data_IF_439996639799
#
_entry.id   IF_439996639799
#
_cell.length_a   1.000
_cell.length_b   1.000
_cell.length_c   1.000
_cell.angle_alpha   90.00
_cell.angle_beta   90.00
_cell.angle_gamma   90.00
#
_symmetry.space_group_name_H-M   'P 1'
#
loop_
_entity.id
_entity.type
_entity.pdbx_description
1 polymer ?
#
# COMPACT_ATOMS: atom_id res chain seq x y z
N UNK A 1 54.41 -79.79 -17.92
CA UNK A 1 54.40 -78.41 -17.14
C UNK A 1 53.14 -78.57 -16.58
N UNK A 2 52.50 -78.70 -15.16
CA UNK A 2 51.99 -78.29 -14.66
C UNK A 2 51.95 -76.67 -13.37
N UNK A 3 51.51 -75.75 -13.78
CA UNK A 3 51.85 -74.47 -13.16
C UNK A 3 50.35 -74.49 -12.02
N UNK A 4 51.09 -74.51 -10.58
CA UNK A 4 50.39 -74.56 -9.86
C UNK A 4 50.42 -72.82 -9.22
N UNK A 5 49.00 -72.18 -9.32
CA UNK A 5 48.82 -71.34 -8.66
C UNK A 5 48.64 -71.23 -7.55
N UNK A 6 49.40 -70.52 -6.28
CA UNK A 6 49.15 -70.77 -5.33
C UNK A 6 48.21 -69.24 -4.78
N UNK A 7 46.89 -69.49 -4.27
CA UNK A 7 46.00 -68.63 -3.99
C UNK A 7 46.68 -67.94 -2.86
N UNK A 8 46.98 -67.04 -2.53
CA UNK A 8 47.25 -66.60 -1.33
C UNK A 8 45.76 -66.48 -0.27
N UNK A 9 45.82 -66.81 0.44
CA UNK A 9 44.99 -67.15 1.27
C UNK A 9 44.61 -65.33 2.40
N UNK A 10 43.96 -64.36 2.12
CA UNK A 10 44.08 -62.94 2.91
C UNK A 10 43.46 -63.83 4.16
N UNK A 11 44.44 -63.64 5.18
CA UNK A 11 43.66 -64.01 6.73
C UNK A 11 43.40 -62.42 6.71
N UNK A 12 41.70 -62.80 7.05
CA UNK A 12 41.25 -61.47 7.67
C UNK A 12 41.47 -61.69 9.40
N UNK A 13 41.85 -60.51 9.99
CA UNK A 13 42.16 -60.18 11.29
C UNK A 13 40.93 -59.71 11.63
N UNK A 14 40.36 -60.82 12.61
CA UNK A 14 39.13 -60.26 13.52
C UNK A 14 39.37 -59.02 13.92
N UNK A 15 38.54 -57.74 14.34
CA UNK A 15 38.52 -56.80 14.62
C UNK A 15 38.17 -56.68 16.26
N UNK A 16 39.08 -56.35 16.93
CA UNK A 16 39.24 -56.73 18.88
C UNK A 16 37.38 -55.75 18.95
N UNK A 17 37.10 -55.98 20.18
CA UNK A 17 36.13 -55.60 20.47
C UNK A 17 36.84 -53.95 21.41
N UNK A 18 37.71 -53.68 21.68
CA UNK A 18 38.01 -52.26 21.88
C UNK A 18 38.19 -51.63 20.76
N UNK A 19 38.82 -52.04 19.83
CA UNK A 19 38.62 -50.79 18.23
C UNK A 19 37.10 -50.70 17.76
N UNK A 20 36.18 -51.99 18.07
CA UNK A 20 34.81 -51.40 17.76
C UNK A 20 34.32 -50.56 18.42
N UNK A 21 34.37 -50.35 19.88
CA UNK A 21 34.16 -49.31 20.91
C UNK A 21 34.55 -48.07 20.28
N UNK A 22 35.81 -47.99 20.33
CA UNK A 22 36.50 -46.72 19.51
C UNK A 22 36.35 -46.24 18.47
N UNK A 23 36.21 -46.96 17.20
CA UNK A 23 35.34 -46.34 15.85
C UNK A 23 33.90 -46.19 16.03
N UNK A 24 33.10 -46.84 16.67
CA UNK A 24 31.42 -46.23 17.42
C UNK A 24 31.49 -44.97 17.69
N UNK A 25 32.60 -45.05 19.12
CA UNK A 25 32.60 -43.69 19.64
C UNK A 25 33.24 -42.82 18.92
N UNK A 26 33.99 -42.54 17.54
CA UNK A 26 34.40 -41.74 16.82
C UNK A 26 33.20 -41.33 15.60
N UNK A 27 32.81 -42.24 15.12
CA UNK A 27 31.06 -42.27 14.26
C UNK A 27 30.23 -41.73 14.77
N UNK A 28 29.95 -41.81 16.36
CA UNK A 28 29.08 -40.70 16.95
C UNK A 28 29.40 -39.57 17.20
N UNK A 29 30.56 -39.06 17.00
CA UNK A 29 31.20 -37.72 17.61
C UNK A 29 31.06 -36.89 16.02
N UNK A 30 31.33 -38.10 15.07
CA UNK A 30 31.53 -36.92 13.93
C UNK A 30 29.81 -37.21 13.24
N UNK A 31 29.12 -38.25 13.79
CA UNK A 31 27.72 -37.96 13.20
C UNK A 31 27.14 -36.65 14.20
N UNK A 32 27.07 -36.35 15.32
CA UNK A 32 26.50 -35.05 16.19
C UNK A 32 27.45 -33.92 15.60
N UNK A 33 28.33 -34.67 14.99
CA UNK A 33 28.93 -33.18 14.19
C UNK A 33 28.20 -32.04 13.14
N UNK A 34 28.17 -33.39 11.99
CA UNK A 34 27.31 -33.25 10.87
C UNK A 34 26.27 -33.12 10.91
N UNK A 35 25.36 -33.52 12.42
CA UNK A 35 24.03 -33.01 12.89
C UNK A 35 23.69 -31.31 12.94
N UNK A 36 24.88 -31.10 13.71
CA UNK A 36 25.11 -29.37 14.01
C UNK A 36 25.46 -28.83 12.84
N UNK A 37 25.97 -28.82 12.02
CA UNK A 37 26.16 -28.32 10.84
C UNK A 37 25.05 -28.23 10.19
N UNK A 38 24.18 -29.59 10.12
CA UNK A 38 23.11 -29.26 9.06
C UNK A 38 21.67 -28.38 9.56
N UNK A 39 21.71 -28.58 10.93
CA UNK A 39 20.50 -27.65 11.48
C UNK A 39 21.04 -26.25 11.28
N UNK A 40 22.41 -26.16 11.54
CA UNK A 40 23.02 -24.59 11.30
C UNK A 40 22.44 -24.22 9.94
N UNK A 41 23.44 -24.96 9.27
CA UNK A 41 22.56 -24.35 7.81
C UNK A 41 21.53 -24.49 7.33
N UNK A 42 20.66 -25.35 7.76
CA UNK A 42 19.04 -24.88 7.78
C UNK A 42 18.42 -23.65 8.00
N UNK A 43 18.88 -23.21 9.35
CA UNK A 43 18.63 -22.15 9.83
C UNK A 43 18.84 -21.30 9.06
N UNK A 44 20.63 -20.93 8.96
CA UNK A 44 20.52 -20.08 8.10
C UNK A 44 20.32 -19.72 6.87
N UNK A 45 19.82 -20.81 6.31
CA UNK A 45 19.15 -20.84 4.45
C UNK A 45 17.61 -20.02 4.99
N UNK A 46 16.85 -20.90 6.02
CA UNK A 46 15.52 -20.19 6.43
C UNK A 46 15.51 -18.84 6.40
N UNK A 47 16.70 -18.38 7.36
CA UNK A 47 16.96 -16.83 8.08
C UNK A 47 17.08 -15.31 6.78
N UNK A 48 17.62 -16.35 5.41
CA UNK A 48 18.29 -15.39 4.51
C UNK A 48 16.93 -15.49 3.09
N UNK A 49 16.18 -16.39 3.11
CA UNK A 49 15.11 -17.23 2.83
C UNK A 49 13.77 -15.83 3.00
N UNK A 50 13.62 -15.70 4.65
CA UNK A 50 12.49 -14.68 5.40
C UNK A 50 13.13 -12.93 5.06
N UNK A 51 14.31 -13.19 5.10
CA UNK A 51 14.95 -11.78 5.15
C UNK A 51 14.67 -11.03 3.40
N UNK A 52 14.99 -12.23 2.79
CA UNK A 52 15.20 -11.68 0.85
C UNK A 52 13.29 -11.58 0.74
N UNK A 53 12.39 -12.38 1.75
CA UNK A 53 11.14 -12.62 0.89
C UNK A 53 10.44 -10.78 1.95
N UNK A 54 10.99 -10.55 2.87
CA UNK A 54 10.71 -9.31 3.99
C UNK A 54 11.00 -7.90 2.68
N UNK A 55 12.10 -8.32 1.86
CA UNK A 55 12.41 -7.21 1.35
C UNK A 55 11.60 -7.12 0.10
N UNK A 56 11.53 -8.33 -0.65
CA UNK A 56 11.03 -8.09 -1.84
C UNK A 56 9.20 -7.83 -1.77
N UNK A 57 8.38 -8.15 -0.44
CA UNK A 57 7.48 -7.68 -0.39
C UNK A 57 7.52 -6.23 0.35
N UNK A 58 8.67 -6.19 0.92
CA UNK A 58 8.29 -3.99 1.05
C UNK A 58 8.96 -3.37 0.08
N UNK A 59 9.42 -3.98 -0.66
CA UNK A 59 9.79 -3.26 -2.26
C UNK A 59 8.66 -3.65 -3.05
N UNK A 60 7.76 -4.21 -3.40
CA UNK A 60 6.13 -4.66 -4.05
C UNK A 60 5.24 -3.48 -3.09
N UNK A 61 5.03 -3.16 -2.05
CA UNK A 61 4.53 -2.97 -1.43
C UNK A 61 4.82 -1.02 -1.71
N UNK A 62 5.69 -0.43 -1.62
CA UNK A 62 6.73 0.57 -1.86
C UNK A 62 5.97 1.25 -3.40
N UNK A 63 6.55 0.18 -4.35
CA UNK A 63 6.16 0.36 -5.33
C UNK A 63 4.66 0.53 -6.22
N UNK A 64 3.72 -0.38 -5.28
CA UNK A 64 1.98 -0.10 -5.59
C UNK A 64 2.01 1.21 -5.05
N UNK A 65 2.08 1.58 -3.98
CA UNK A 65 1.48 2.87 -3.31
C UNK A 65 2.26 4.00 -3.84
N UNK A 66 3.83 3.79 -4.46
CA UNK A 66 4.25 5.20 -5.13
C UNK A 66 3.44 4.85 -6.76
N UNK A 67 3.15 4.52 -7.26
CA UNK A 67 2.29 4.10 -8.11
C UNK A 67 0.87 5.45 -8.00
N UNK A 68 0.32 4.97 -7.20
CA UNK A 68 -1.14 5.20 -6.88
C UNK A 68 -0.77 6.51 -6.49
N UNK A 69 0.52 7.05 -6.09
CA UNK A 69 0.36 8.68 -5.34
C UNK A 69 1.18 9.25 -6.03
N UNK A 70 1.39 9.08 -6.92
CA UNK A 70 2.34 9.51 -8.15
C UNK A 70 1.09 9.73 -9.43
N UNK A 71 0.16 8.95 -9.26
CA UNK A 71 -0.86 9.18 -10.31
C UNK A 71 -2.22 9.93 -9.30
N UNK A 72 -2.11 10.27 -8.49
CA UNK A 72 -3.26 10.80 -7.32
C UNK A 72 -3.70 11.93 -8.13
N UNK A 73 -5.00 12.46 -8.61
CA UNK A 73 -5.18 13.21 -9.32
C UNK A 73 -5.16 13.38 -10.75
N UNK A 74 -4.69 12.23 -11.00
CA UNK A 74 -4.87 12.67 -12.74
C UNK A 74 -5.97 11.62 -13.06
N UNK A 75 -6.94 12.64 -13.78
CA UNK A 75 -8.13 12.92 -14.17
C UNK A 75 -8.23 12.76 -16.01
N UNK A 76 -6.95 12.55 -16.31
CA UNK A 76 -6.80 12.06 -18.06
C UNK A 76 -7.19 13.43 -18.57
N UNK A 77 -8.02 13.70 -19.57
CA UNK A 77 -7.97 15.14 -20.41
C UNK A 77 -8.69 16.38 -19.75
N UNK A 78 -9.18 15.89 -18.25
CA UNK A 78 -10.09 16.80 -17.49
C UNK A 78 -9.44 17.71 -16.56
N UNK A 79 -9.00 19.11 -17.27
CA UNK A 79 -8.50 20.38 -16.79
C UNK A 79 -9.23 20.93 -15.97
N UNK A 80 -10.79 20.93 -16.14
CA UNK A 80 -11.47 22.05 -15.34
C UNK A 80 -12.59 21.38 -14.47
N UNK A 81 -12.77 21.79 -13.46
CA UNK A 81 -13.65 21.94 -12.56
C UNK A 81 -15.11 21.67 -12.57
N UNK A 82 -15.67 21.28 -13.79
CA UNK A 82 -16.67 20.85 -14.39
C UNK A 82 -17.14 19.34 -14.08
N UNK A 83 -17.57 19.00 -13.13
CA UNK A 83 -17.77 17.55 -13.13
C UNK A 83 -19.62 17.42 -12.92
N UNK A 84 -19.69 16.14 -13.76
CA UNK A 84 -21.09 15.38 -13.21
C UNK A 84 -21.00 14.46 -13.14
N UNK A 85 -21.92 13.98 -11.86
CA UNK A 85 -21.90 12.50 -11.77
C UNK A 85 -23.73 12.44 -12.36
N UNK A 86 -23.58 11.14 -12.55
CA UNK A 86 -24.81 10.58 -13.37
C UNK A 86 -25.08 10.14 -12.13
N UNK A 87 -26.66 10.71 -11.78
CA UNK A 87 -27.93 10.15 -10.74
C UNK A 87 -27.69 8.44 -10.63
N UNK A 88 -27.62 7.72 -11.21
CA UNK A 88 -27.12 6.25 -10.83
C UNK A 88 -26.14 5.94 -10.08
N UNK A 89 -25.44 6.66 -10.16
CA UNK A 89 -23.83 6.38 -9.27
C UNK A 89 -24.34 7.12 -7.59
N UNK A 90 -25.07 8.12 -8.13
CA UNK A 90 -26.11 8.77 -6.71
C UNK A 90 -26.67 7.78 -6.19
N UNK A 91 -27.57 7.26 -6.88
CA UNK A 91 -28.21 6.33 -6.47
C UNK A 91 -28.19 5.31 -5.34
N UNK A 92 -26.72 4.85 -6.04
CA UNK A 92 -25.52 3.68 -5.46
C UNK A 92 -25.48 4.10 -3.53
N UNK A 93 -25.08 5.35 -3.59
CA UNK A 93 -25.02 6.00 -2.16
C UNK A 93 -23.46 5.92 -1.69
N UNK A 94 -23.09 6.25 -0.62
CA UNK A 94 -21.75 5.50 0.25
C UNK A 94 -20.66 4.85 -0.21
N UNK A 95 -21.80 3.84 -0.93
CA UNK A 95 -20.87 2.69 -1.22
C UNK A 95 -19.82 2.74 -2.14
N UNK A 96 -20.17 3.99 -3.44
CA UNK A 96 -19.31 4.55 -4.44
C UNK A 96 -17.95 5.08 -4.13
N UNK A 97 -17.97 5.77 -2.50
CA UNK A 97 -17.00 6.49 -2.10
C UNK A 97 -16.84 6.05 -0.78
N UNK A 98 -15.51 5.73 -0.69
CA UNK A 98 -15.11 5.22 0.59
C UNK A 98 -15.23 6.52 1.68
N UNK A 99 -15.13 7.87 1.58
CA UNK A 99 -14.92 9.32 2.46
C UNK A 99 -16.37 9.02 3.58
N UNK A 100 -16.12 9.56 5.00
CA UNK A 100 -17.46 9.86 5.46
C UNK A 100 -17.87 11.26 4.84
N UNK A 101 -19.43 11.31 5.24
CA UNK A 101 -20.08 12.19 4.18
C UNK A 101 -19.91 13.88 5.21
N UNK A 102 -19.32 13.28 6.45
CA UNK A 102 -19.10 14.63 7.13
C UNK A 102 -18.18 14.77 6.34
N UNK A 103 -17.08 14.62 5.80
CA UNK A 103 -16.35 15.46 5.53
C UNK A 103 -16.07 16.18 4.40
N UNK A 104 -17.56 16.45 3.63
CA UNK A 104 -17.89 17.17 2.41
C UNK A 104 -18.98 18.17 3.02
N UNK A 105 -19.06 18.00 4.14
CA UNK A 105 -19.91 19.55 4.85
C UNK A 105 -18.98 20.98 4.82
N UNK A 106 -19.54 21.58 3.58
CA UNK A 106 -19.83 22.47 3.40
C UNK A 106 -18.24 23.84 4.07
N UNK A 107 -17.65 24.25 2.95
CA UNK A 107 -17.11 25.26 3.10
C UNK A 107 -18.35 26.62 2.77
N UNK A 108 -18.77 27.11 4.07
CA UNK A 108 -19.87 28.40 3.92
C UNK A 108 -19.16 29.62 3.38
N UNK A 109 -18.46 29.56 2.88
CA UNK A 109 -17.69 30.64 2.18
C UNK A 109 -17.87 30.85 0.89
N UNK A 110 -18.35 29.59 -0.10
CA UNK A 110 -18.39 30.27 -1.24
C UNK A 110 -19.74 29.38 -2.04
N UNK A 111 -20.80 29.84 -1.52
CA UNK A 111 -22.64 28.68 -2.18
C UNK A 111 -22.09 28.99 -3.22
N UNK A 112 -22.01 29.02 -4.18
CA UNK A 112 -22.18 29.71 -5.93
C UNK A 112 -21.81 28.10 -6.62
N UNK A 113 -20.55 27.53 -5.77
CA UNK A 113 -19.73 26.43 -7.03
C UNK A 113 -20.86 25.35 -6.69
N UNK A 114 -21.60 25.01 -6.05
CA UNK A 114 -22.14 23.81 -5.01
C UNK A 114 -22.77 23.68 -6.84
N UNK A 115 -22.62 21.69 -6.97
CA UNK A 115 -22.98 21.20 -7.31
C UNK A 115 -23.61 20.28 -6.19
N UNK A 116 -24.77 20.48 -5.75
CA UNK A 116 -25.36 20.12 -4.41
C UNK A 116 -25.67 18.47 -5.08
N UNK A 117 -24.86 17.76 -4.76
CA UNK A 117 -25.37 16.41 -4.84
C UNK A 117 -25.36 15.84 -3.67
N UNK A 118 -26.90 15.87 -2.87
CA UNK A 118 -26.97 15.61 -1.64
C UNK A 118 -26.55 13.73 -1.07
N UNK A 119 -25.57 13.95 -0.41
CA UNK A 119 -25.39 12.73 0.48
C UNK A 119 -24.53 11.33 -0.35
N UNK A 120 -23.90 12.34 -1.37
CA UNK A 120 -22.86 11.03 -1.98
C UNK A 120 -21.84 11.63 -1.42
N UNK A 121 -20.52 11.24 -0.39
CA UNK A 121 -18.86 11.52 -0.46
C UNK A 121 -18.10 11.73 -1.62
N UNK A 122 -18.80 12.39 -2.29
CA UNK A 122 -17.98 12.49 -4.14
C UNK A 122 -18.03 14.16 -3.62
N UNK A 123 -16.64 14.37 -3.16
CA UNK A 123 -16.21 15.48 -3.03
C UNK A 123 -15.52 15.91 -4.30
N UNK A 124 -16.28 16.70 -5.13
CA UNK A 124 -15.75 17.46 -6.19
C UNK A 124 -14.56 18.72 -5.80
N UNK A 125 -13.52 18.20 -4.82
CA UNK A 125 -12.60 19.19 -5.02
C UNK A 125 -11.49 18.60 -6.73
N UNK A 126 -12.01 19.18 -7.44
CA UNK A 126 -11.39 19.21 -8.49
C UNK A 126 -11.29 21.34 -8.17
N UNK A 127 -10.40 21.14 -7.60
CA UNK A 127 -10.06 22.75 -7.73
C UNK A 127 -10.61 23.70 -7.81
N UNK A 128 -11.45 24.30 -6.49
CA UNK A 128 -12.14 25.82 -6.89
C UNK A 128 -10.40 26.26 -6.91
N UNK A 129 -9.92 26.82 -7.46
CA UNK A 129 -8.85 28.11 -7.49
C UNK A 129 -9.62 29.09 -6.49
N UNK A 130 -9.10 29.28 -5.79
CA UNK A 130 -8.86 30.92 -4.50
C UNK A 130 -9.76 30.30 -3.13
N UNK A 131 -9.92 29.72 -2.65
CA UNK A 131 -10.61 30.04 -1.02
C UNK A 131 -10.55 29.14 -0.43
N UNK A 132 -10.29 27.23 -0.97
CA UNK A 132 -10.12 26.27 -0.31
C UNK A 132 -9.16 25.60 -0.64
N UNK A 133 -7.94 25.91 0.46
CA UNK A 133 -6.60 25.22 0.34
C UNK A 133 -6.98 23.92 0.12
N UNK A 134 -6.25 23.08 -1.13
CA UNK A 134 -6.35 21.72 -1.33
C UNK A 134 -6.28 20.69 0.46
N UNK A 135 -7.07 20.87 1.01
CA UNK A 135 -6.63 19.97 2.45
C UNK A 135 -6.83 18.55 2.19
N UNK A 136 -5.97 17.68 2.33
CA UNK A 136 -5.75 16.04 1.74
C UNK A 136 -7.19 15.47 2.26
N UNK A 137 -8.00 16.44 2.96
CA UNK A 137 -9.20 15.35 3.45
C UNK A 137 -10.43 15.64 2.22
N UNK A 138 -10.23 16.85 0.92
CA UNK A 138 -11.13 16.89 0.12
C UNK A 138 -10.91 16.50 -1.41
N UNK A 139 -9.52 16.26 -1.45
CA UNK A 139 -9.04 16.17 -2.66
C UNK A 139 -8.84 14.04 -3.39
N UNK A 140 -7.56 14.42 -4.13
CA UNK A 140 -7.77 13.43 -5.09
C UNK A 140 -6.61 12.50 -3.81
N UNK A 141 -6.07 12.75 -2.96
CA UNK A 141 -5.18 12.21 -1.88
C UNK A 141 -6.15 12.64 -0.65
N UNK A 142 -6.33 11.82 0.51
CA UNK A 142 -6.70 11.70 1.68
C UNK A 142 -5.77 10.98 2.69
N UNK A 143 -4.97 11.28 3.74
CA UNK A 143 -4.49 10.49 4.68
C UNK A 143 -4.94 10.68 6.04
N UNK A 144 -4.95 9.46 6.86
CA UNK A 144 -5.53 9.58 8.31
C UNK A 144 -3.93 9.04 8.68
N UNK A 145 -3.54 9.81 9.40
CA UNK A 145 -2.31 9.46 10.34
C UNK A 145 -2.09 9.42 11.41
N UNK A 146 -1.44 7.97 11.50
CA UNK A 146 -0.87 7.37 13.05
C UNK A 146 -2.70 6.56 13.57
N UNK A 147 -3.13 6.26 12.46
CA UNK A 147 -4.95 5.94 12.45
C UNK A 147 -4.73 4.99 13.50
N UNK A 148 -5.81 4.60 14.27
CA UNK A 148 -6.34 3.85 14.78
C UNK A 148 -7.89 3.36 14.08
N UNK A 149 -7.96 1.64 14.64
CA UNK A 149 -9.25 1.52 13.85
C UNK A 149 -10.37 2.02 13.64
N UNK A 150 -10.79 2.58 14.68
CA UNK A 150 -11.93 3.39 15.32
C UNK A 150 -11.59 4.69 14.35
N UNK A 151 -10.52 5.82 14.14
CA UNK A 151 -10.46 6.34 13.43
C UNK A 151 -10.45 6.38 11.51
N UNK A 152 -9.92 5.46 11.41
CA UNK A 152 -9.92 5.33 9.84
C UNK A 152 -10.78 4.88 9.49
N UNK A 153 -11.90 4.23 10.14
CA UNK A 153 -13.22 3.12 10.37
C UNK A 153 -14.06 5.04 10.16
N UNK A 154 -14.07 5.63 10.83
CA UNK A 154 -14.58 7.43 10.78
C UNK A 154 -14.03 8.06 9.33
N UNK A 155 -13.23 8.01 9.42
CA UNK A 155 -12.72 8.55 8.12
C UNK A 155 -13.01 7.82 6.72
N UNK A 156 -12.62 6.86 6.85
CA UNK A 156 -13.10 5.90 5.50
C UNK A 156 -14.25 5.09 5.62
N UNK A 157 -15.16 5.05 5.57
CA UNK A 157 -16.29 4.14 5.92
C UNK A 157 -16.62 2.95 4.99
N UNK A 158 -15.66 2.49 4.06
CA UNK A 158 -15.24 1.48 3.61
C UNK A 158 -14.44 0.39 4.66
N UNK A 159 -14.01 0.93 4.90
CA UNK A 159 -13.07 0.42 6.62
C UNK A 159 -14.33 -0.16 7.46
N UNK A 160 -15.51 0.46 7.75
CA UNK A 160 -16.32 0.26 8.70
C UNK A 160 -16.36 -1.41 9.46
N UNK A 161 -16.32 -1.92 8.55
CA UNK A 161 -16.66 -3.55 9.05
C UNK A 161 -15.36 -4.15 9.02
N UNK A 162 -14.44 -3.71 8.91
CA UNK A 162 -12.89 -4.06 9.15
C UNK A 162 -12.62 -4.57 10.24
N UNK A 163 -12.15 -5.73 10.95
CA UNK A 163 -11.60 -5.80 12.37
C UNK A 163 -10.28 -5.65 11.84
N UNK A 164 -9.59 -5.14 12.97
CA UNK A 164 -8.12 -5.82 12.66
C UNK A 164 -6.98 -4.60 12.05
N UNK A 165 -7.34 -3.15 11.34
CA UNK A 165 -6.84 -2.12 11.36
C UNK A 165 -5.60 -2.21 12.03
N UNK A 166 -4.32 -1.95 11.80
CA UNK A 166 -3.60 -2.15 12.52
C UNK A 166 -2.83 -0.15 12.97
N UNK A 167 -3.51 -0.06 14.72
CA UNK A 167 -3.21 1.01 14.99
C UNK A 167 -1.61 1.47 15.26
N UNK A 168 -1.58 2.87 14.54
CA UNK A 168 -0.18 3.82 14.47
C UNK A 168 0.31 3.40 13.14
N UNK A 169 -0.48 3.14 12.06
CA UNK A 169 0.11 3.01 10.74
C UNK A 169 -0.78 4.30 10.15
N UNK A 170 -0.59 4.96 9.27
CA UNK A 170 -1.44 5.55 8.44
C UNK A 170 -2.27 4.86 7.72
N UNK A 171 -3.40 5.63 7.18
CA UNK A 171 -4.34 4.99 6.17
C UNK A 171 -4.19 6.27 5.21
N UNK A 172 -4.19 5.97 3.78
CA UNK A 172 -4.23 6.61 2.49
C UNK A 172 -5.58 6.34 1.96
N UNK A 173 -6.29 7.31 1.18
CA UNK A 173 -7.17 7.27 0.13
C UNK A 173 -6.25 7.80 -1.42
N UNK A 174 -6.59 7.30 -2.53
CA UNK A 174 -5.81 7.83 -3.74
C UNK A 174 -6.77 7.74 -4.44
N UNK A 175 -7.33 8.67 -5.32
CA UNK A 175 -8.58 8.60 -6.02
C UNK A 175 -7.82 9.11 -7.71
N UNK A 176 -7.70 8.53 -8.91
CA UNK A 176 -7.37 8.41 -10.07
C UNK A 176 -8.55 7.87 -10.87
N UNK A 177 -8.00 8.18 -12.32
CA UNK A 177 -8.64 7.07 -13.17
C UNK A 177 -7.34 5.93 -13.56
N UNK A 178 -7.47 5.31 -14.57
CA UNK A 178 -6.83 4.09 -15.58
C UNK A 178 -5.72 4.77 -16.42
N UNK A 179 -4.60 4.61 -16.27
CA UNK A 179 -3.41 5.58 -17.14
C UNK A 179 -3.54 5.70 -18.84
N UNK A 180 -4.67 4.54 -19.23
CA UNK A 180 -5.31 4.87 -20.54
C UNK A 180 -6.69 4.59 -20.12
N UNK A 181 -7.72 5.15 -21.46
CA UNK A 181 -9.03 4.91 -22.00
C UNK A 181 -9.07 3.51 -22.18
N UNK A 182 -10.09 3.05 -21.53
CA UNK A 182 -10.99 1.75 -21.74
C UNK A 182 -11.48 1.77 -23.00
N UNK A 183 -11.09 0.14 -23.70
CA UNK A 183 -11.32 0.12 -25.11
C UNK A 183 -12.74 -0.76 -24.98
N UNK A 184 -12.99 -1.38 -23.94
CA UNK A 184 -13.65 -2.37 -23.47
C UNK A 184 -14.77 -1.88 -22.55
N UNK A 185 -16.00 -1.31 -22.45
CA UNK A 185 -16.84 -1.01 -21.18
C UNK A 185 -17.45 -2.11 -20.42
N UNK A 186 -17.41 -2.45 -19.59
CA UNK A 186 -17.64 -3.23 -18.19
C UNK A 186 -18.96 -2.22 -17.98
N UNK A 187 -20.26 -2.62 -17.75
CA UNK A 187 -21.44 -1.98 -17.38
C UNK A 187 -21.41 -2.07 -16.15
N UNK A 188 -21.21 -2.71 -15.15
CA UNK A 188 -21.09 -2.29 -13.51
C UNK A 188 -19.85 -1.94 -13.11
N UNK A 189 -19.22 -0.92 -13.75
CA UNK A 189 -17.86 -0.04 -13.60
C UNK A 189 -18.00 1.26 -13.29
N UNK A 190 -17.57 1.55 -12.65
CA UNK A 190 -17.56 3.52 -13.13
C UNK A 190 -16.02 3.82 -14.05
N UNK A 191 -16.88 4.62 -14.77
CA UNK A 191 -15.95 5.41 -15.58
C UNK A 191 -15.82 7.03 -15.56
N UNK A 192 -14.89 7.87 -15.65
CA UNK A 192 -15.04 9.11 -15.98
C UNK A 192 -14.80 9.11 -17.75
N UNK A 193 -15.87 9.52 -18.19
CA UNK A 193 -15.98 10.26 -19.36
C UNK A 193 -15.96 11.94 -19.50
N UNK A 194 -15.29 11.90 -20.67
CA UNK A 194 -15.34 13.51 -21.66
C UNK A 194 -16.54 13.35 -22.51
N UNK A 195 -17.50 14.24 -22.87
CA UNK A 195 -18.33 14.42 -23.72
C UNK A 195 -18.51 15.71 -24.19
N UNK A 196 -17.91 16.04 -25.61
CA UNK A 196 -18.59 17.65 -25.78
C UNK A 196 -17.27 18.16 -25.43
N UNK A 197 -16.96 19.82 -25.53
CA UNK A 197 -16.33 20.87 -25.33
C UNK A 197 -16.03 20.98 -23.85
N UNK A 198 -17.22 20.53 -22.88
CA UNK A 198 -17.32 21.19 -21.46
C UNK A 198 -17.45 20.55 -20.45
N UNK A 199 -17.89 19.45 -20.65
CA UNK A 199 -18.71 18.15 -18.97
C UNK A 199 -17.60 17.08 -19.35
N UNK A 200 -16.68 17.11 -18.10
CA UNK A 200 -16.50 16.01 -17.74
C UNK A 200 -17.50 14.93 -16.88
N UNK A 201 -17.76 13.73 -16.74
CA UNK A 201 -18.63 13.15 -15.80
C UNK A 201 -18.10 11.65 -15.07
N UNK A 202 -18.70 11.24 -14.10
CA UNK A 202 -18.91 9.77 -13.46
C UNK A 202 -20.23 9.35 -13.83
N UNK A 203 -19.94 8.31 -14.95
CA UNK A 203 -20.83 7.17 -15.29
C UNK A 203 -20.89 5.92 -14.99
N UNK A 204 -21.67 5.19 -14.67
CA UNK A 204 -21.54 4.03 -14.45
C UNK A 204 -21.53 3.57 -16.00
N UNK A 205 -20.77 2.51 -16.58
CA UNK A 205 -20.59 1.68 -17.80
C UNK A 205 -21.22 1.61 -18.70
N UNK A 206 -22.80 1.12 -17.93
CA UNK A 206 -24.38 0.85 -18.74
C UNK A 206 -24.72 2.17 -18.98
N UNK A 207 -24.38 3.23 -18.17
CA UNK A 207 -25.29 4.96 -18.29
C UNK A 207 -24.17 5.86 -19.55
N UNK A 208 -22.86 5.18 -19.77
CA UNK A 208 -22.16 6.10 -20.43
C UNK A 208 -22.95 6.99 -21.85
N UNK A 209 -22.76 7.96 -21.63
CA UNK A 209 -23.54 8.74 -23.24
C UNK A 209 -22.73 8.78 -23.98
N UNK A 210 -23.50 8.95 -25.36
CA UNK A 210 -22.97 8.26 -26.20
C UNK A 210 -21.87 9.05 -26.94
N UNK A 211 -21.26 8.84 -27.85
CA UNK A 211 -19.47 9.12 -28.04
C UNK A 211 -20.01 10.08 -29.58
N UNK A 212 -19.74 11.44 -29.32
CA UNK A 212 -20.00 12.30 -30.96
C UNK A 212 -18.69 11.66 -31.94
N UNK A 213 -19.48 11.14 -32.72
CA UNK A 213 -18.47 10.67 -34.09
C UNK A 213 -17.51 11.11 -34.41
N UNK A 214 -16.42 11.33 -34.47
CA UNK A 214 -15.19 11.68 -34.79
C UNK A 214 -14.40 12.62 -34.31
N UNK A 215 -14.88 12.89 -32.67
CA UNK A 215 -14.53 13.56 -31.91
C UNK A 215 -13.28 13.00 -31.14
N UNK A 216 -12.11 12.94 -31.05
CA UNK A 216 -10.61 12.09 -30.89
C UNK A 216 -10.90 12.38 -29.15
N UNK A 217 -11.37 13.04 -28.64
CA UNK A 217 -10.97 14.02 -26.91
C UNK A 217 -12.59 13.22 -25.97
N UNK A 218 -13.12 12.30 -26.76
CA UNK A 218 -13.99 11.77 -26.37
C UNK A 218 -13.67 10.23 -26.26
N UNK A 219 -13.47 10.02 -24.43
CA UNK A 219 -12.76 9.04 -24.64
C UNK A 219 -13.77 8.28 -22.78
N UNK A 220 -13.21 6.83 -22.80
CA UNK A 220 -13.80 6.83 -21.50
C UNK A 220 -13.00 6.03 -20.29
N UNK A 221 -12.38 6.63 -18.99
CA UNK A 221 -11.35 6.21 -18.07
C UNK A 221 -11.81 5.16 -17.15
N UNK A 222 -11.49 4.29 -17.20
CA UNK A 222 -12.02 3.56 -15.74
C UNK A 222 -11.82 4.68 -13.95
N UNK A 223 -12.84 4.54 -13.82
CA UNK A 223 -11.98 5.05 -11.75
C UNK A 223 -11.84 4.24 -11.13
N UNK A 224 -10.67 4.84 -10.25
CA UNK A 224 -9.91 3.87 -9.62
C UNK A 224 -9.38 4.13 -8.44
N UNK A 225 -10.39 4.58 -7.52
CA UNK A 225 -10.29 5.13 -6.12
C UNK A 225 -9.83 3.60 -5.25
N UNK A 226 -8.89 3.87 -4.39
CA UNK A 226 -8.23 2.96 -3.62
C UNK A 226 -7.86 3.55 -2.31
N UNK A 227 -8.03 2.83 -1.25
CA UNK A 227 -7.60 2.93 0.28
C UNK A 227 -6.51 1.85 0.32
N UNK A 228 -5.68 2.44 0.88
CA UNK A 228 -4.33 1.41 1.71
C UNK A 228 -4.27 1.69 2.99
N UNK A 229 -4.62 0.19 4.12
CA UNK A 229 -3.77 0.67 5.47
C UNK A 229 -3.63 -1.01 5.87
N UNK A 230 -2.86 -0.75 6.58
CA UNK A 230 -2.52 -2.30 7.38
C UNK A 230 -3.34 -3.02 8.13
N UNK A 231 -3.74 -4.26 8.31
CA UNK A 231 -3.97 -5.38 9.02
C UNK A 231 -3.72 -6.14 9.27
N UNK A 232 -3.53 -6.90 10.45
CA UNK A 232 -3.27 -8.51 10.84
C UNK A 232 -4.31 -9.28 10.23
N UNK A 233 -3.57 -10.21 9.01
CA UNK A 233 -4.10 -11.81 8.71
C UNK A 233 -3.40 -12.89 9.10
N UNK A 234 -4.83 -14.00 9.73
CA UNK A 234 -4.53 -15.19 10.84
C UNK A 234 -4.83 -16.22 9.47
N UNK A 235 -3.61 -16.51 8.55
CA UNK A 235 -3.24 -17.75 7.43
C UNK A 235 -1.83 -18.20 7.73
N UNK A 236 -2.46 -19.34 7.53
CA UNK A 236 -0.95 -20.38 7.67
C UNK A 236 -0.36 -20.26 6.40
N UNK A 237 1.25 -19.36 6.40
CA UNK A 237 2.16 -18.39 5.33
C UNK A 237 2.99 -19.69 5.08
N UNK A 238 3.51 -20.26 6.10
CA UNK A 238 4.45 -20.86 6.15
C UNK A 238 4.59 -22.68 5.79
N UNK A 239 3.02 -22.62 5.64
CA UNK A 239 2.55 -24.20 5.05
C UNK A 239 2.83 -25.27 6.29
N UNK A 240 3.23 -25.12 7.38
CA UNK A 240 3.36 -25.69 8.45
C UNK A 240 2.05 -26.26 8.90
N UNK A 241 1.23 -26.20 8.38
CA UNK A 241 -0.32 -26.43 8.95
C UNK A 241 -0.92 -25.19 10.58
N UNK A 242 0.01 -24.70 11.01
CA UNK A 242 -0.15 -23.68 11.87
C UNK A 242 -0.38 -22.36 11.44
N UNK A 243 -1.51 -21.28 11.61
CA UNK A 243 -1.97 -20.41 11.13
C UNK A 243 -0.77 -18.96 12.00
N UNK A 244 -0.52 -18.47 11.37
CA UNK A 244 0.10 -17.06 12.23
C UNK A 244 -0.57 -15.97 11.85
N UNK A 245 -0.31 -14.96 12.39
CA UNK A 245 -0.67 -13.57 12.61
C UNK A 245 0.52 -12.75 11.98
N UNK A 246 0.00 -12.40 10.82
CA UNK A 246 0.66 -11.69 9.80
C UNK A 246 0.46 -10.29 9.56
N UNK A 247 1.21 -8.96 10.15
CA UNK A 247 0.53 -7.92 9.17
C UNK A 247 0.51 -7.35 8.01
N UNK A 248 -0.35 -7.32 7.34
CA UNK A 248 -0.28 -7.03 5.86
C UNK A 248 -0.90 -5.76 5.20
N UNK A 249 -0.28 -5.61 3.86
CA UNK A 249 -0.70 -4.17 3.70
C UNK A 249 -1.71 -4.75 2.61
N UNK A 250 -2.85 -3.96 3.13
CA UNK A 250 -4.54 -4.24 2.28
C UNK A 250 -4.63 -2.82 1.47
N UNK A 251 -5.59 -3.14 0.66
CA UNK A 251 -5.90 -1.70 0.39
C UNK A 251 -7.87 -2.23 -0.10
N UNK A 252 -8.99 -0.94 -0.14
CA UNK A 252 -9.84 -1.43 -0.98
C UNK A 252 -10.13 -1.06 -2.13
N UNK A 253 -10.33 -2.21 -2.99
CA UNK A 253 -10.44 -1.51 -4.24
C UNK A 253 -12.27 -1.37 -4.58
N UNK A 254 -12.50 -0.56 -5.89
CA UNK A 254 -13.90 -0.48 -6.01
C UNK A 254 -14.28 -0.72 -7.03
N UNK A 255 -14.91 -2.32 -6.77
CA UNK A 255 -15.20 -3.16 -7.45
C UNK A 255 -16.56 -2.73 -8.80
N UNK A 256 -16.63 -4.05 -10.03
CA UNK A 256 -18.00 -4.36 -10.20
C UNK A 256 -19.24 -3.89 -9.21
N UNK A 257 -20.37 -3.54 -9.82
CA UNK A 257 -21.58 -3.09 -8.65
C UNK A 257 -21.59 -2.05 -7.65
N UNK A 258 -20.77 -1.15 -8.24
CA UNK A 258 -19.69 -0.06 -7.33
C UNK A 258 -19.55 -0.22 -5.72
N UNK A 259 -18.81 -1.33 -5.32
CA UNK A 259 -18.77 -1.49 -3.95
C UNK A 259 -17.69 -2.10 -4.12
N UNK A 260 -17.10 -1.43 -2.55
CA UNK A 260 -15.44 -1.71 -2.32
C UNK A 260 -14.91 -2.84 -1.62
N UNK A 261 -14.22 -3.55 -2.42
CA UNK A 261 -14.02 -4.93 -2.17
C UNK A 261 -12.63 -4.84 -1.40
N UNK A 262 -11.86 -5.41 -0.18
CA UNK A 262 -11.01 -5.84 -0.39
C UNK A 262 -9.63 -6.72 -0.90
N UNK A 263 -8.75 -6.14 -0.88
CA UNK A 263 -7.35 -6.87 -2.02
C UNK A 263 -6.45 -6.53 -0.68
N UNK A 264 -5.51 -7.84 -0.33
CA UNK A 264 -4.46 -8.00 0.40
C UNK A 264 -3.60 -8.19 -0.26
N UNK A 265 -1.85 -7.38 -0.52
CA UNK A 265 -1.36 -7.44 -1.69
C UNK A 265 0.69 -7.59 -0.90
N UNK A 266 0.46 -7.45 0.31
CA UNK A 266 2.17 -7.64 0.49
C UNK A 266 1.83 -8.00 2.09
N UNK A 267 2.51 -9.41 2.60
CA UNK A 267 2.45 -9.82 3.73
C UNK A 267 3.94 -8.94 4.59
N UNK A 268 3.85 -9.30 5.67
CA UNK A 268 5.10 -8.64 6.68
C UNK A 268 5.06 -7.10 6.95
N UNK A 269 4.16 -6.35 6.54
CA UNK A 269 3.96 -5.27 6.44
C UNK A 269 3.51 -4.92 7.81
N UNK A 270 4.38 -4.42 8.26
CA UNK A 270 3.75 -3.70 9.70
C UNK A 270 3.50 -2.25 9.77
N UNK A 271 3.47 -1.65 9.62
CA UNK A 271 3.19 -0.18 9.46
C UNK A 271 4.08 0.46 8.34
N UNK A 272 3.29 1.66 7.87
CA UNK A 272 3.60 2.50 6.84
C UNK A 272 3.30 3.70 7.46
N UNK A 273 4.40 4.83 7.08
CA UNK A 273 4.14 6.49 7.08
C UNK A 273 4.27 7.35 6.13
N UNK A 274 3.50 8.25 6.01
CA UNK A 274 3.57 9.08 4.68
C UNK A 274 4.02 10.65 5.00
N UNK A 275 5.03 11.45 4.76
CA UNK A 275 5.50 12.73 4.70
C UNK A 275 5.18 13.73 3.38
N UNK A 276 4.72 14.82 3.23
CA UNK A 276 4.62 15.16 2.45
C UNK A 276 5.64 16.71 2.16
N UNK A 277 6.17 16.62 1.00
CA UNK A 277 7.44 17.30 0.55
C UNK A 277 6.84 18.28 0.45
N UNK A 278 6.92 19.55 1.09
CA UNK A 278 6.82 21.01 0.74
C UNK A 278 7.59 22.03 0.22
N UNK A 279 7.40 22.74 -0.77
CA UNK A 279 7.94 23.61 -1.55
C UNK A 279 7.53 24.78 -1.43
N UNK A 280 8.45 25.56 -0.39
CA UNK A 280 8.40 26.70 0.46
C UNK A 280 8.83 28.24 -0.24
N UNK A 281 9.63 28.10 -1.16
CA UNK A 281 10.24 28.79 -2.16
C UNK A 281 10.05 29.22 -3.61
N UNK A 282 9.28 28.00 -4.34
CA UNK A 282 8.29 27.80 -5.61
C UNK A 282 9.11 27.42 -6.52
N UNK A 283 10.14 26.80 -6.06
CA UNK A 283 11.56 26.13 -6.66
C UNK A 283 11.25 24.87 -7.35
N UNK A 284 10.30 23.70 -7.19
CA UNK A 284 9.62 22.81 -7.88
C UNK A 284 10.41 21.51 -7.28
N UNK A 285 11.04 22.03 -6.13
CA UNK A 285 11.30 21.05 -5.08
C UNK A 285 11.27 21.21 -3.68
N UNK A 286 11.23 19.93 -2.83
CA UNK A 286 10.81 20.35 -1.19
C UNK A 286 11.72 20.63 -0.61
N UNK A 287 11.83 21.79 0.06
CA UNK A 287 12.80 22.00 0.99
C UNK A 287 12.48 21.86 2.58
N UNK A 288 11.29 20.62 2.92
CA UNK A 288 11.01 19.68 4.05
C UNK A 288 9.93 18.86 4.02
N UNK A 289 10.03 18.08 4.49
CA UNK A 289 9.49 16.91 4.68
C UNK A 289 8.48 16.84 6.12
N UNK A 290 7.03 16.92 6.29
CA UNK A 290 6.48 17.02 7.16
C UNK A 290 5.47 15.90 7.15
N UNK A 291 4.92 15.32 8.30
CA UNK A 291 4.29 14.11 8.11
C UNK A 291 3.20 14.39 7.93
N UNK A 292 2.14 13.78 7.24
CA UNK A 292 0.89 13.61 6.86
C UNK A 292 0.02 14.37 8.34
N UNK A 293 0.23 15.34 8.64
CA UNK A 293 -0.78 15.44 9.76
C UNK A 293 -2.33 15.96 9.34
N UNK A 294 -2.78 15.16 10.07
CA UNK A 294 -4.83 15.89 10.34
C UNK A 294 -4.91 17.54 10.59
N UNK A 295 -5.16 18.16 10.05
CA UNK A 295 -6.13 19.40 9.78
C UNK A 295 -5.25 20.50 10.19
N UNK A 296 -4.05 19.81 10.60
CA UNK A 296 -2.90 21.42 10.96
C UNK A 296 -1.70 21.66 9.85
N UNK A 297 -1.95 20.98 8.45
CA UNK A 297 -1.34 21.75 7.69
C UNK A 297 -2.08 23.45 7.63
N UNK A 298 -3.13 23.24 7.69
CA UNK A 298 -3.83 24.90 8.37
C UNK A 298 -2.72 25.54 9.55
N UNK A 299 -2.08 24.99 10.26
CA UNK A 299 -0.71 25.79 11.20
C UNK A 299 0.08 25.44 11.37
N UNK A 300 1.05 24.36 10.53
CA UNK A 300 2.00 24.75 9.66
C UNK A 300 2.23 25.95 8.93
N UNK A 301 2.43 27.29 8.50
CA UNK A 301 2.91 28.33 7.90
C UNK A 301 2.60 27.92 6.44
N UNK A 302 2.35 26.97 5.69
CA UNK A 302 2.34 26.66 4.85
C UNK A 302 1.09 26.88 3.97
N UNK A 303 1.41 28.22 3.80
CA UNK A 303 0.05 29.06 3.06
C UNK A 303 -0.91 29.18 2.37
N UNK A 304 -0.12 27.69 1.30
CA UNK A 304 -0.53 27.09 0.37
C UNK A 304 -0.34 25.37 -0.37
N UNK A 305 -1.94 24.48 -0.28
CA UNK A 305 -1.40 23.32 -0.06
C UNK A 305 -0.68 23.26 -1.83
N UNK A 306 -0.54 24.16 -2.83
CA UNK A 306 0.07 24.29 -3.82
C UNK A 306 1.51 24.06 -3.32
N UNK A 307 1.74 23.94 -2.20
CA UNK A 307 3.26 23.63 -2.00
C UNK A 307 3.98 22.37 -2.02
N UNK A 308 2.53 21.67 -1.85
CA UNK A 308 3.27 19.70 -1.84
C UNK A 308 3.52 19.33 -3.01
N UNK A 309 5.14 19.10 -3.17
CA UNK A 309 5.44 18.64 -4.68
C UNK A 309 5.62 17.51 -4.33
N UNK A 310 6.02 16.67 -3.16
CA UNK A 310 5.97 15.29 -3.25
C UNK A 310 5.64 14.54 -1.95
N UNK A 311 5.70 13.30 -2.06
CA UNK A 311 5.39 12.16 -1.04
C UNK A 311 6.24 11.64 -0.76
N UNK A 312 6.63 11.10 0.56
CA UNK A 312 7.47 10.29 1.25
C UNK A 312 7.12 9.10 1.62
N UNK A 313 7.20 7.94 1.48
CA UNK A 313 6.57 6.84 2.25
C UNK A 313 7.34 5.88 2.64
N UNK A 314 7.45 5.81 4.13
CA UNK A 314 8.40 4.69 4.68
C UNK A 314 7.21 3.77 4.88
N UNK A 315 8.10 2.16 5.30
CA UNK A 315 7.41 0.57 5.54
C UNK A 315 8.10 0.41 6.33
N UNK A 316 7.24 -0.13 7.28
CA UNK A 316 8.46 -0.78 8.03
C UNK A 316 7.83 -2.57 8.20
N UNK A 317 8.95 -3.34 7.18
CA UNK A 317 8.57 -4.34 7.09
C UNK A 317 9.52 -5.15 7.95
N UNK A 318 8.77 -6.40 8.15
CA UNK A 318 8.83 -7.30 9.38
C UNK A 318 8.82 -9.02 8.53
N UNK A 319 10.08 -9.67 9.17
CA UNK A 319 9.61 -10.92 9.06
C UNK A 319 8.45 -12.11 8.99
N UNK A 320 7.85 -13.02 8.52
CA UNK A 320 6.90 -13.47 8.89
C UNK A 320 7.24 -14.38 9.43
N UNK A 321 7.80 -15.24 9.59
CA UNK A 321 8.33 -15.91 10.32
C UNK A 321 9.14 -15.56 12.20
N UNK A 322 9.11 -15.83 13.20
CA UNK A 322 9.63 -15.28 14.06
C UNK A 322 11.21 -16.39 14.13
N UNK A 323 12.17 -15.61 14.63
CA UNK A 323 13.66 -16.38 14.77
C UNK A 323 14.31 -16.36 16.52
N UNK A 324 13.92 -17.95 16.58
CA UNK A 324 13.70 -18.01 18.42
C UNK A 324 15.18 -17.86 18.87
N UNK A 325 16.50 -17.50 18.08
CA UNK A 325 17.12 -17.43 18.26
C UNK A 325 17.71 -15.56 18.53
N UNK A 326 16.20 -14.63 17.78
CA UNK A 326 16.95 -13.61 17.49
C UNK A 326 16.03 -12.90 18.76
N UNK A 327 16.78 -11.54 18.83
CA UNK A 327 16.04 -10.74 19.37
C UNK A 327 15.52 -8.99 19.19
N UNK A 328 14.99 -8.77 18.80
CA UNK A 328 14.90 -7.30 17.84
C UNK A 328 14.65 -6.29 19.28
N UNK A 329 15.66 -5.62 20.09
CA UNK A 329 15.94 -4.67 21.25
C UNK A 329 16.00 -2.96 20.34
N UNK A 330 15.84 -3.26 18.97
CA UNK A 330 15.82 -1.78 18.29
C UNK A 330 14.45 -1.20 18.45
N UNK A 331 14.55 0.31 18.55
CA UNK A 331 13.32 1.15 18.59
C UNK A 331 13.49 1.95 17.29
N UNK A 332 12.67 1.66 16.71
CA UNK A 332 12.01 2.33 15.37
C UNK A 332 11.20 3.75 15.83
N UNK A 333 11.77 4.91 15.16
CA UNK A 333 11.45 6.12 14.73
C UNK A 333 11.63 6.27 13.30
N UNK A 334 9.94 6.44 13.09
CA UNK A 334 9.57 6.77 11.40
C UNK A 334 8.78 8.01 10.74
N UNK A 335 9.09 9.20 10.80
CA UNK A 335 8.43 10.25 10.28
C UNK A 335 7.75 11.29 12.16
N UNK A 336 6.53 10.72 12.21
CA UNK A 336 6.01 11.14 13.36
C UNK A 336 5.34 9.91 13.74
N UNK A 337 5.28 8.91 13.70
CA UNK A 337 5.00 7.44 14.59
C UNK A 337 5.55 7.55 15.63
N UNK A 338 4.77 6.98 17.14
CA UNK A 338 5.10 7.03 18.19
C UNK A 338 6.06 5.92 17.91
N UNK A 339 7.75 5.93 18.77
CA UNK A 339 8.70 5.35 18.94
C UNK A 339 8.54 3.63 19.56
N UNK A 340 8.59 3.01 18.76
CA UNK A 340 8.45 1.52 18.69
C UNK A 340 9.36 0.92 19.05
N UNK A 341 8.95 0.14 20.01
CA UNK A 341 10.14 -1.25 20.44
C UNK A 341 9.49 -2.51 20.63
N UNK A 342 9.33 -3.36 19.80
CA UNK A 342 8.65 -4.64 19.87
C UNK A 342 9.22 -5.50 21.19
N UNK A 343 10.79 -5.56 20.73
CA UNK A 343 11.01 -6.55 21.96
C UNK A 343 11.21 -7.70 21.84
N UNK A 344 10.78 -8.21 20.56
CA UNK A 344 10.20 -9.66 19.87
C UNK A 344 11.41 -10.35 18.90
N UNK A 345 10.52 -11.33 18.28
CA UNK A 345 11.99 -12.21 17.79
C UNK A 345 11.81 -12.28 16.18
N UNK A 346 11.05 -10.88 15.76
CA UNK A 346 10.96 -11.03 14.34
C UNK A 346 12.27 -9.69 13.57
N UNK A 347 12.38 -10.19 12.30
CA UNK A 347 13.74 -9.12 12.02
C UNK A 347 12.56 -8.17 11.45
N UNK A 348 12.91 -7.22 11.36
CA UNK A 348 12.40 -5.35 10.54
C UNK A 348 13.58 -4.66 9.91
N UNK A 349 13.17 -4.44 8.58
CA UNK A 349 13.84 -3.20 7.94
C UNK A 349 12.92 -1.96 7.42
N UNK A 350 13.22 -0.61 7.98
CA UNK A 350 12.54 0.56 7.28
C UNK A 350 13.55 0.40 5.83
N UNK A 351 12.42 0.78 5.26
CA UNK A 351 12.46 1.13 3.40
C UNK A 351 11.56 2.14 3.31
N UNK A 352 11.96 2.98 2.41
CA UNK A 352 11.18 4.62 2.25
C UNK A 352 12.00 4.55 0.34
N UNK A 353 10.56 5.85 -0.01
CA UNK A 353 10.72 6.37 -1.13
C UNK A 353 10.32 7.37 -1.64
N UNK A 354 10.68 8.04 -2.47
CA UNK A 354 9.55 9.62 -2.63
C UNK A 354 9.20 9.39 -4.09
N UNK A 355 8.05 10.23 -4.06
CA UNK A 355 7.27 10.37 -4.94
C UNK A 355 7.04 11.64 -5.20
N UNK A 356 7.21 12.39 -7.06
CA UNK A 356 6.46 13.49 -6.87
C UNK A 356 5.32 13.36 -7.49
N UNK A 357 4.31 14.02 -6.79
CA UNK A 357 2.43 14.20 -6.93
C UNK A 357 2.36 15.19 -8.40
N UNK A 358 3.03 15.14 -9.62
CA UNK A 358 2.67 15.80 -10.54
C UNK A 358 1.03 16.57 -11.35
N UNK A 359 0.59 15.59 -10.80
CA UNK A 359 -0.99 16.09 -11.26
C UNK A 359 -1.28 17.18 -10.29
N UNK A 360 -0.97 16.84 -9.43
CA UNK A 360 -1.51 18.09 -8.27
C UNK A 360 -0.38 19.75 -8.53
N UNK A 361 1.02 19.19 -8.63
CA UNK A 361 0.97 20.25 -9.13
C UNK A 361 1.00 21.40 -10.61
N UNK A 362 0.34 19.80 -11.85
CA UNK A 362 0.16 20.67 -12.83
C UNK A 362 -1.24 21.35 -13.27
N UNK A 363 -1.83 21.91 -11.93
CA UNK A 363 -3.21 22.29 -12.00
C UNK A 363 -2.51 23.38 -11.47
N UNK A 364 -1.76 23.70 -10.58
CA UNK A 364 -1.41 24.61 -9.90
C UNK A 364 -0.50 25.68 -10.80
N UNK A 365 0.28 25.18 -12.00
CA UNK A 365 0.83 25.93 -12.57
C UNK A 365 -0.20 26.60 -13.87
N UNK A 366 -1.28 26.14 -14.26
CA UNK A 366 -2.06 26.33 -15.26
C UNK A 366 -2.61 27.91 -15.14
N UNK A 367 -2.82 28.29 -13.97
CA UNK A 367 -3.46 28.84 -13.32
C UNK A 367 -4.72 28.95 -13.36
N UNK A 368 -5.15 27.91 -13.32
CA UNK A 368 -7.28 27.55 -12.96
C UNK A 368 -7.46 27.08 -11.79
#
# INVERSE_FOLDING_TARGET
MKSDVHQTMNRQAGVTLVELMISLLLGLLIAIGLATLFTQNKNSFNQNQDLARMLEDGRYALTEMANDLAMAGFYAELTAPLWFVHPNIVALGAAADCRAANAITTNPANPGLRIDIPAIGWTYAIFPRGTDPFTPEQGSLAVANNATAANAAAEFTCLGALAGVQGGSDVFYSKRVAGAPSNVINGARVYMARRGAAIGGLYLGANLPAKTLGDPLENDWEFQPKVYYVREITSDVTGDGVAETVPTLCRMVLNPGPVFGEDCIAQGIERFQIEWGVDSDGDGDANAYVPALDATLQNVAVADPNEVVSVRIHVLARSVRADPTYTNTKTYNIADMPAYSPNDNFYRRVISTTVMVRNVQGMNLLGF
#
